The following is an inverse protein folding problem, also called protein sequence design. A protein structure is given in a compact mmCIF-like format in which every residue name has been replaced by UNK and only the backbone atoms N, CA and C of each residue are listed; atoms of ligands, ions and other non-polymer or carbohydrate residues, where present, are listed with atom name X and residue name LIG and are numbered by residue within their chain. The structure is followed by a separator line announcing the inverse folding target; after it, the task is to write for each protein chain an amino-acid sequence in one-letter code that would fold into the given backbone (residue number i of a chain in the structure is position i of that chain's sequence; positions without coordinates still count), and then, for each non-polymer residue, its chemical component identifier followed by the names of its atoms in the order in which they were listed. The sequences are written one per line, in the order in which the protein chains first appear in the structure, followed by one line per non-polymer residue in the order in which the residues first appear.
data_IF_810602356723
#
_entry.id   IF_810602356723
#
_cell.length_a   1.000
_cell.length_b   1.000
_cell.length_c   1.000
_cell.angle_alpha   90.00
_cell.angle_beta   90.00
_cell.angle_gamma   90.00
#
_symmetry.space_group_name_H-M   'P 1'
#
loop_
_entity.id
_entity.type
_entity.pdbx_description
1 polymer ?
#
# COMPACT_ATOMS: atom_id res chain seq x y z
N UNK A 1 8.44 -10.76 -8.23
CA UNK A 1 8.26 -11.68 -7.48
C UNK A 1 7.25 -11.30 -6.95
N UNK A 2 6.04 -12.38 -6.94
CA UNK A 2 4.70 -11.58 -6.04
C UNK A 2 4.85 -12.67 -4.69
N UNK A 3 4.51 -11.90 -3.44
CA UNK A 3 4.62 -12.93 -2.74
C UNK A 3 3.07 -12.87 -1.79
N UNK A 4 2.22 -13.91 -1.55
CA UNK A 4 0.31 -14.23 -1.09
C UNK A 4 1.19 -14.49 0.66
N UNK A 5 0.80 -14.33 1.47
CA UNK A 5 0.66 -14.92 2.75
C UNK A 5 -0.76 -14.48 4.12
N UNK A 6 -0.92 -15.12 4.29
CA UNK A 6 -2.40 -15.08 5.00
C UNK A 6 -2.44 -16.12 6.38
N UNK A 7 -2.75 -15.83 7.63
CA UNK A 7 -3.20 -15.94 8.94
C UNK A 7 -4.50 -16.30 9.34
N UNK A 8 -4.45 -16.24 11.01
CA UNK A 8 -5.87 -15.89 11.41
C UNK A 8 -6.40 -14.60 11.61
N UNK A 9 -5.57 -13.83 11.49
CA UNK A 9 -5.70 -12.43 11.46
C UNK A 9 -5.87 -11.65 10.20
N UNK A 10 -5.48 -12.13 8.78
CA UNK A 10 -5.62 -11.47 7.73
C UNK A 10 -4.52 -12.52 6.83
N UNK A 11 -4.93 -11.45 5.50
CA UNK A 11 -3.77 -11.69 4.16
C UNK A 11 -3.41 -10.59 3.54
N UNK A 12 -2.18 -10.49 2.83
CA UNK A 12 -1.53 -10.11 1.88
C UNK A 12 -1.33 -10.43 1.17
N UNK A 13 -0.93 -9.21 -0.17
CA UNK A 13 -0.39 -9.75 -1.56
C UNK A 13 0.81 -8.54 -1.84
N UNK A 14 1.30 -9.08 -1.85
CA UNK A 14 2.83 -8.17 -2.39
C UNK A 14 3.13 -8.29 -3.77
N UNK A 15 3.69 -7.61 -4.93
CA UNK A 15 4.24 -7.71 -5.87
C UNK A 15 5.50 -6.36 -5.89
N UNK A 16 6.77 -7.35 -6.42
CA UNK A 16 8.05 -6.73 -6.26
C UNK A 16 8.29 -6.73 -7.89
N UNK A 17 9.26 -6.02 -8.14
CA UNK A 17 10.15 -6.01 -9.22
C UNK A 17 11.60 -6.74 -9.27
N UNK A 18 12.26 -7.29 -10.04
CA UNK A 18 13.01 -8.39 -9.46
C UNK A 18 14.07 -7.15 -9.57
N UNK A 19 15.20 -7.34 -7.90
CA UNK A 19 15.82 -6.47 -7.53
C UNK A 19 15.14 -5.44 -6.51
N UNK A 20 14.18 -4.86 -6.55
CA UNK A 20 13.54 -3.46 -6.16
C UNK A 20 12.46 -3.78 -4.99
N UNK A 21 12.07 -2.30 -3.97
CA UNK A 21 11.14 -2.50 -2.60
C UNK A 21 9.93 -2.84 -3.84
N UNK A 22 9.20 -3.60 -2.38
CA UNK A 22 7.38 -3.79 -3.27
C UNK A 22 7.06 -2.33 -3.78
N UNK A 23 6.48 -3.03 -4.72
CA UNK A 23 5.71 -1.91 -5.81
C UNK A 23 4.12 -1.84 -5.39
N UNK A 24 3.75 -2.93 -5.08
CA UNK A 24 2.24 -3.13 -5.10
C UNK A 24 2.31 -3.81 -3.64
N UNK A 25 1.50 -3.32 -2.76
CA UNK A 25 1.12 -4.42 -1.71
C UNK A 25 -0.70 -3.85 -0.94
N UNK A 26 -1.30 -4.90 -0.67
CA UNK A 26 -2.69 -5.05 -0.14
C UNK A 26 -2.42 -5.78 0.90
N UNK A 27 -3.04 -5.49 1.68
CA UNK A 27 -3.69 -5.90 2.90
C UNK A 27 -4.35 -5.40 3.89
N UNK A 28 -4.97 -6.93 4.46
CA UNK A 28 -6.18 -6.72 5.49
C UNK A 28 -6.10 -7.36 6.94
N UNK A 29 -6.36 -7.06 7.58
CA UNK A 29 -6.54 -7.63 8.82
C UNK A 29 -7.66 -7.82 9.78
N UNK A 30 -8.14 -8.37 11.13
CA UNK A 30 -9.39 -7.62 11.86
C UNK A 30 -8.97 -5.80 12.02
N UNK A 31 -8.14 -5.54 12.00
CA UNK A 31 -8.27 -3.79 12.57
C UNK A 31 -8.02 -3.35 11.65
N UNK A 32 -7.06 -3.35 10.03
CA UNK A 32 -6.95 -2.59 9.37
C UNK A 32 -6.97 -3.00 7.86
N UNK A 33 -7.39 -2.23 6.67
CA UNK A 33 -7.08 -2.58 5.28
C UNK A 33 -6.21 -1.41 4.75
N UNK A 34 -5.35 -1.76 3.95
CA UNK A 34 -4.98 -1.01 3.41
C UNK A 34 -3.92 -1.55 1.90
N UNK A 35 -4.08 -0.49 1.12
CA UNK A 35 -3.00 -0.60 -0.79
C UNK A 35 -2.49 0.64 -0.79
N UNK A 36 -0.80 0.22 -0.95
CA UNK A 36 -0.02 1.13 -1.50
C UNK A 36 0.77 0.73 -2.86
N UNK A 37 0.71 1.99 -3.34
CA UNK A 37 1.61 1.63 -4.94
C UNK A 37 3.10 2.43 -4.82
N UNK A 38 4.01 2.22 -5.15
CA UNK A 38 5.36 2.77 -5.40
C UNK A 38 5.46 2.38 -6.62
N UNK A 39 6.42 3.11 -7.07
CA UNK A 39 7.04 3.63 -8.63
C UNK A 39 8.44 2.57 -8.06
N UNK A 40 9.24 2.79 -9.48
CA UNK A 40 9.96 2.22 -10.46
C UNK A 40 11.57 3.12 -8.97
N UNK A 41 11.50 3.68 -8.22
CA UNK A 41 12.51 4.61 -7.74
C UNK A 41 12.00 4.22 -6.05
N UNK A 42 10.97 3.49 -5.86
CA UNK A 42 10.61 3.12 -4.54
C UNK A 42 10.08 4.47 -3.69
N UNK A 43 9.55 5.26 -4.39
CA UNK A 43 8.27 6.50 -3.79
C UNK A 43 6.98 5.53 -4.00
N UNK A 44 6.56 5.87 -2.69
CA UNK A 44 4.90 5.85 -3.21
C UNK A 44 4.17 7.03 -3.98
N UNK A 45 3.31 6.64 -4.82
CA UNK A 45 2.35 7.42 -5.86
C UNK A 45 0.86 7.20 -4.99
N UNK A 46 0.63 5.89 -3.93
CA UNK A 46 -0.77 6.16 -3.85
C UNK A 46 -0.72 5.13 -2.08
N UNK A 47 -1.36 5.87 -1.15
CA UNK A 47 -1.52 5.07 -0.09
C UNK A 47 -3.05 5.03 0.11
N UNK A 48 -4.07 4.09 0.20
CA UNK A 48 -4.95 4.14 0.65
C UNK A 48 -5.18 3.16 1.88
N UNK A 49 -6.17 3.37 2.77
CA UNK A 49 -6.66 2.37 3.59
C UNK A 49 -7.50 3.25 4.72
N UNK A 50 -8.04 2.09 5.74
CA UNK A 50 -9.12 2.68 7.39
C UNK A 50 -8.56 1.47 8.40
N UNK A 51 -8.93 2.03 8.79
CA UNK A 51 -9.32 1.57 10.49
C UNK A 51 -10.14 1.92 10.83
N UNK A 52 -10.49 1.51 12.28
CA UNK A 52 -12.04 1.29 13.01
C UNK A 52 -11.88 2.92 13.53
N UNK A 53 -11.29 3.81 13.11
CA UNK A 53 -11.52 5.25 13.47
C UNK A 53 -11.77 6.00 12.08
N UNK A 54 -11.53 5.35 10.78
CA UNK A 54 -12.09 5.91 9.57
C UNK A 54 -10.88 5.40 8.25
N UNK A 55 -11.24 6.26 7.14
CA UNK A 55 -10.32 5.74 6.33
C UNK A 55 -9.22 6.97 5.73
N UNK A 56 -8.84 7.32 5.09
CA UNK A 56 -7.73 7.98 3.96
C UNK A 56 -7.28 7.54 2.80
N UNK A 57 -7.06 8.00 1.78
CA UNK A 57 -6.30 8.23 0.79
C UNK A 57 -5.64 9.44 0.18
N UNK A 58 -4.33 9.22 -0.01
CA UNK A 58 -3.43 9.96 -0.16
C UNK A 58 -2.45 9.55 -1.69
N UNK A 59 -2.36 10.57 -2.00
CA UNK A 59 -1.73 10.77 -3.83
C UNK A 59 -0.55 11.62 -4.19
N UNK A 60 -0.02 11.00 -4.44
CA UNK A 60 1.78 11.76 -4.32
C UNK A 60 2.12 11.56 -6.44
N UNK A 61 2.61 12.83 -6.04
CA UNK A 61 3.32 12.83 -8.01
C UNK A 61 4.85 11.89 -7.33
N UNK A 62 5.64 11.49 -8.44
CA UNK A 62 6.63 11.12 -9.30
C UNK A 62 7.59 11.26 -8.15
N UNK A 63 7.87 12.70 -7.92
CA UNK A 63 8.91 12.78 -6.74
C UNK A 63 8.64 13.11 -5.10
N UNK A 64 7.77 12.06 -5.26
CA UNK A 64 7.29 11.73 -3.31
C UNK A 64 6.66 12.70 -2.62
N UNK A 65 6.16 13.71 -3.21
CA UNK A 65 5.58 15.12 -2.71
C UNK A 65 4.05 14.76 -2.69
N UNK A 66 3.26 14.69 -1.57
CA UNK A 66 1.99 14.48 -1.46
C UNK A 66 1.23 15.33 -2.42
N UNK A 67 0.08 15.41 -3.15
CA UNK A 67 -0.61 16.27 -3.83
C UNK A 67 -1.98 16.32 -3.49
N UNK A 68 -2.37 15.14 -3.24
CA UNK A 68 -3.91 14.79 -2.17
C UNK A 68 -4.40 13.98 -1.38
N UNK A 69 -4.83 14.52 0.01
CA UNK A 69 -5.14 13.97 0.76
C UNK A 69 -6.81 13.73 0.45
N UNK A 70 -7.86 12.46 1.02
CA UNK A 70 -8.74 12.28 1.17
C UNK A 70 -9.34 11.26 2.14
N UNK A 71 -10.41 11.91 3.08
CA UNK A 71 -11.35 11.04 3.83
C UNK A 71 -11.48 9.63 3.73
#
# INVERSE_FOLDING_TARGET
MAILGFDGDGGSLALSANDSKTQVNVAATNDLAGLSVAGPNGKEHLMAGADKNGGMVQLYDFGGKLEKKLP
#
